data_IF_058024619683
#
_entry.id   IF_058024619683
#
_cell.length_a   1.000
_cell.length_b   1.000
_cell.length_c   1.000
_cell.angle_alpha   90.00
_cell.angle_beta   90.00
_cell.angle_gamma   90.00
#
_symmetry.space_group_name_H-M   'P 1'
#
loop_
_entity.id
_entity.type
_entity.pdbx_description
1 polymer ?
#
# COMPACT_ATOMS: atom_id res chain seq x y z
N UNK A 1 -52.84 26.32 52.87
CA UNK A 1 -51.62 25.33 53.06
C UNK A 1 -52.80 23.89 52.05
N UNK A 2 -52.61 24.07 50.89
CA UNK A 2 -51.04 23.13 50.73
C UNK A 2 -50.26 24.58 49.23
N UNK A 3 -49.43 25.11 49.03
CA UNK A 3 -47.80 24.59 48.79
C UNK A 3 -48.33 23.51 47.12
N UNK A 4 -47.54 24.48 46.18
CA UNK A 4 -46.30 24.24 44.82
C UNK A 4 -46.19 22.77 44.77
N UNK A 5 -46.24 22.90 43.43
CA UNK A 5 -45.93 22.07 42.64
C UNK A 5 -45.84 21.87 40.51
N UNK A 6 -45.03 23.12 40.62
CA UNK A 6 -44.01 22.96 39.41
C UNK A 6 -44.53 22.27 38.52
N UNK A 7 -44.72 22.88 37.14
CA UNK A 7 -44.20 22.08 35.94
C UNK A 7 -43.57 20.96 35.41
N UNK A 8 -43.65 20.56 34.95
CA UNK A 8 -42.58 19.91 33.53
C UNK A 8 -43.82 19.64 32.45
N UNK A 9 -43.97 20.27 31.23
CA UNK A 9 -44.55 20.36 30.16
C UNK A 9 -43.09 19.87 28.74
N UNK A 10 -43.13 18.36 28.65
CA UNK A 10 -42.01 18.02 28.20
C UNK A 10 -42.21 18.40 26.87
N UNK A 11 -41.73 19.79 26.16
CA UNK A 11 -41.33 19.80 24.77
C UNK A 11 -41.08 18.67 24.12
N UNK A 12 -41.78 17.90 23.64
CA UNK A 12 -41.39 17.06 22.04
C UNK A 12 -40.38 18.26 21.37
N UNK A 13 -38.86 18.24 21.88
CA UNK A 13 -38.35 18.66 20.92
C UNK A 13 -37.85 18.18 19.82
N UNK A 14 -38.56 18.28 18.46
CA UNK A 14 -37.88 17.67 17.54
C UNK A 14 -36.47 17.66 17.46
N UNK A 15 -36.26 16.36 17.35
CA UNK A 15 -34.56 16.48 16.73
C UNK A 15 -34.81 16.37 14.79
N UNK A 16 -34.73 17.43 14.04
CA UNK A 16 -34.86 17.21 13.07
C UNK A 16 -33.56 17.24 12.84
N UNK A 17 -32.77 15.89 11.97
CA UNK A 17 -31.43 16.12 11.26
C UNK A 17 -30.08 15.75 12.26
N UNK A 18 -29.62 14.97 13.50
CA UNK A 18 -28.17 15.04 12.79
C UNK A 18 -28.32 13.83 11.55
N UNK A 19 -28.61 13.98 10.31
CA UNK A 19 -28.18 13.79 9.38
C UNK A 19 -27.40 14.47 8.37
N UNK A 20 -26.23 15.33 9.21
CA UNK A 20 -24.94 15.53 8.41
C UNK A 20 -24.53 14.16 8.45
N UNK A 21 -24.84 13.02 7.32
CA UNK A 21 -24.04 12.80 6.60
C UNK A 21 -23.17 13.57 5.58
N UNK A 22 -21.98 13.56 6.33
CA UNK A 22 -20.99 14.52 5.90
C UNK A 22 -20.30 14.07 4.40
N UNK A 23 -21.44 14.80 3.06
CA UNK A 23 -20.62 14.62 2.23
C UNK A 23 -19.61 15.22 1.37
N UNK A 24 -19.04 15.94 2.67
CA UNK A 24 -17.35 16.46 2.29
C UNK A 24 -16.64 15.57 2.93
N UNK A 25 -16.52 13.81 3.04
CA UNK A 25 -15.71 13.61 3.10
C UNK A 25 -14.56 13.31 1.91
N UNK A 26 -13.69 14.31 2.48
CA UNK A 26 -12.78 14.97 1.41
C UNK A 26 -12.29 13.32 0.22
N UNK A 27 -12.84 13.00 -0.67
CA UNK A 27 -12.47 11.52 -1.23
C UNK A 27 -11.74 11.83 -1.95
N UNK A 28 -10.53 11.13 -2.26
CA UNK A 28 -8.92 11.15 -2.83
C UNK A 28 -9.45 11.00 -4.17
N UNK A 29 -9.05 12.16 -4.69
CA UNK A 29 -9.07 11.78 -6.47
C UNK A 29 -8.47 11.50 -7.01
N UNK A 30 -8.42 11.00 -8.01
CA UNK A 30 -7.40 9.80 -8.95
C UNK A 30 -6.08 10.69 -8.86
N UNK A 31 -6.61 12.00 -8.97
CA UNK A 31 -5.14 12.63 -9.32
C UNK A 31 -4.30 13.06 -8.37
N UNK A 32 -4.98 13.27 -7.12
CA UNK A 32 -3.97 12.91 -6.00
C UNK A 32 -3.43 11.80 -5.71
N UNK A 33 -3.91 10.67 -5.95
CA UNK A 33 -3.13 9.17 -6.09
C UNK A 33 -2.30 9.38 -6.69
N UNK A 34 -2.15 9.56 -8.04
CA UNK A 34 -1.44 9.67 -9.30
C UNK A 34 -0.03 10.54 -8.26
N UNK A 35 0.05 11.64 -8.12
CA UNK A 35 0.51 12.60 -7.08
C UNK A 35 1.41 11.95 -5.96
N UNK A 36 0.30 11.52 -5.55
CA UNK A 36 0.77 10.48 -3.94
C UNK A 36 2.36 9.64 -4.48
N UNK A 37 1.87 8.35 -5.08
CA UNK A 37 2.69 7.73 -5.79
C UNK A 37 3.54 7.78 -6.74
N UNK A 38 4.01 8.69 -7.34
CA UNK A 38 4.83 9.71 -7.77
C UNK A 38 5.97 10.41 -7.35
N UNK A 39 5.24 10.79 -5.86
CA UNK A 39 6.28 11.73 -4.72
C UNK A 39 6.35 10.69 -4.03
N UNK A 40 6.03 9.64 -3.46
CA UNK A 40 6.65 8.04 -2.92
C UNK A 40 7.82 7.81 -3.61
N UNK A 41 7.76 7.26 -4.77
CA UNK A 41 8.74 6.66 -5.72
C UNK A 41 9.74 7.76 -6.23
N UNK A 42 9.58 8.58 -6.44
CA UNK A 42 10.89 9.88 -6.36
C UNK A 42 11.66 9.93 -5.00
N UNK A 43 11.18 9.97 -4.07
CA UNK A 43 11.31 10.23 -2.97
C UNK A 43 12.24 9.09 -2.00
N UNK A 44 11.34 7.75 -2.09
CA UNK A 44 11.45 6.90 -1.63
C UNK A 44 12.79 5.98 -1.00
N UNK A 45 12.99 6.01 0.34
CA UNK A 45 14.10 5.08 0.62
C UNK A 45 14.89 3.83 0.16
N UNK A 46 13.91 2.87 -0.63
CA UNK A 46 14.07 2.26 -1.46
C UNK A 46 15.33 2.07 -2.27
N UNK A 47 14.85 2.88 -2.92
CA UNK A 47 15.99 3.08 -4.01
C UNK A 47 17.13 3.58 -3.73
N UNK A 48 17.68 3.37 -2.22
CA UNK A 48 19.11 4.40 -1.66
C UNK A 48 19.29 3.20 -1.31
N UNK A 49 18.59 2.06 -1.07
CA UNK A 49 19.23 0.57 -0.59
C UNK A 49 19.17 -0.24 -1.89
N UNK A 50 18.54 -0.30 -3.13
CA UNK A 50 18.89 -0.65 -3.96
C UNK A 50 18.83 0.39 -5.15
N UNK A 51 20.19 1.03 -5.39
CA UNK A 51 20.43 1.69 -6.41
C UNK A 51 20.71 1.55 -7.93
N UNK A 52 20.65 0.42 -8.22
CA UNK A 52 21.28 -0.28 -9.53
C UNK A 52 19.34 -0.83 -10.17
N UNK A 53 18.65 -0.76 -9.18
CA UNK A 53 17.34 -1.14 -9.79
C UNK A 53 16.87 0.31 -10.70
N UNK A 54 16.08 -0.12 -11.96
CA UNK A 54 16.03 0.61 -12.89
C UNK A 54 14.26 -0.03 -13.18
N UNK A 55 13.87 -0.84 -13.04
CA UNK A 55 12.61 -1.49 -13.00
C UNK A 55 11.64 -1.43 -12.11
N UNK A 56 10.43 -1.69 -11.34
CA UNK A 56 9.87 -1.99 -9.91
C UNK A 56 8.84 -2.62 -10.30
N UNK A 57 8.46 -3.57 -9.91
CA UNK A 57 7.53 -4.71 -10.31
C UNK A 57 6.51 -4.48 -8.86
N UNK A 58 5.04 -3.75 -9.00
CA UNK A 58 4.57 -3.75 -8.16
C UNK A 58 3.11 -4.43 -8.26
N UNK A 59 2.96 -5.41 -7.49
CA UNK A 59 1.77 -6.22 -7.78
C UNK A 59 0.21 -5.08 -7.37
N UNK A 60 -0.73 -5.55 -8.29
CA UNK A 60 -1.90 -5.10 -8.47
C UNK A 60 -2.37 -5.58 -6.91
N UNK A 61 -3.06 -4.48 -6.06
CA UNK A 61 -3.99 -5.21 -5.36
C UNK A 61 -5.74 -4.42 -5.08
N UNK A 62 -5.95 -4.60 -4.27
CA UNK A 62 -7.06 -3.32 -3.73
C UNK A 62 -7.16 -1.94 -3.99
N UNK A 63 -6.03 -1.36 -4.05
CA UNK A 63 -5.69 -0.51 -3.75
C UNK A 63 -5.07 0.22 -5.44
N UNK A 64 -4.60 -0.39 -6.35
CA UNK A 64 -4.29 0.05 -7.53
C UNK A 64 -5.33 0.85 -8.24
N UNK A 65 -4.90 1.42 -8.88
CA UNK A 65 -5.55 2.58 -10.06
C UNK A 65 -5.08 2.55 -11.13
N UNK A 66 -5.46 2.41 -12.34
CA UNK A 66 -5.14 2.90 -13.57
C UNK A 66 -4.49 3.74 -14.20
N UNK A 67 -4.77 5.18 -12.95
CA UNK A 67 -4.17 6.23 -13.26
C UNK A 67 -2.47 6.39 -12.72
N UNK A 68 -2.40 5.44 -11.91
CA UNK A 68 -1.01 5.43 -11.41
C UNK A 68 0.16 5.61 -12.11
N UNK A 69 1.71 6.51 -11.82
CA UNK A 69 2.53 6.33 -12.68
C UNK A 69 3.11 5.28 -12.84
N UNK A 70 3.33 4.90 -14.11
CA UNK A 70 4.04 3.98 -15.61
C UNK A 70 5.44 3.94 -15.25
N UNK A 71 5.83 5.59 -14.49
CA UNK A 71 7.50 5.54 -14.83
C UNK A 71 7.77 7.02 -13.91
N UNK A 72 8.20 6.91 -13.26
CA UNK A 72 9.27 8.47 -12.33
C UNK A 72 10.49 8.85 -13.33
N UNK A 73 10.33 10.14 -12.80
CA UNK A 73 12.03 10.32 -12.69
C UNK A 73 13.32 9.50 -12.93
N UNK A 74 12.77 8.23 -11.92
CA UNK A 74 13.87 7.43 -12.03
C UNK A 74 13.95 5.99 -12.15
N UNK A 75 13.03 5.59 -11.98
CA UNK A 75 12.01 4.34 -12.08
C UNK A 75 11.16 3.78 -13.49
N UNK A 76 11.21 2.83 -14.35
CA UNK A 76 9.70 2.41 -14.98
C UNK A 76 9.45 1.45 -13.81
N UNK A 77 7.89 1.74 -13.95
CA UNK A 77 7.03 1.21 -12.87
C UNK A 77 6.35 -0.16 -13.85
N UNK A 78 6.48 -1.44 -13.32
CA UNK A 78 5.45 -2.64 -13.94
C UNK A 78 4.33 -2.75 -12.94
N UNK A 79 3.32 -2.49 -13.49
CA UNK A 79 1.97 -3.09 -12.54
C UNK A 79 1.67 -4.33 -12.81
N UNK A 80 2.11 -5.57 -12.20
CA UNK A 80 1.72 -6.88 -12.56
C UNK A 80 0.59 -7.53 -11.88
N UNK A 81 -0.30 -8.42 -12.55
CA UNK A 81 -1.20 -9.34 -11.30
C UNK A 81 -0.63 -10.10 -10.35
N UNK A 82 -1.66 -9.95 -9.17
CA UNK A 82 -1.28 -11.19 -7.96
C UNK A 82 -1.59 -12.02 -8.30
N UNK A 83 -0.47 -12.78 -9.29
CA UNK A 83 -0.61 -14.24 -9.20
C UNK A 83 -0.05 -15.67 -8.44
N UNK A 84 0.10 -16.75 -8.52
CA UNK A 84 1.47 -17.46 -7.85
C UNK A 84 2.61 -17.66 -8.75
N UNK A 85 2.80 -17.15 -9.80
CA UNK A 85 4.01 -16.96 -10.92
C UNK A 85 4.40 -15.50 -10.43
N UNK A 86 3.73 -14.73 -10.64
CA UNK A 86 4.34 -13.01 -9.96
C UNK A 86 4.59 -13.08 -8.49
N UNK A 87 3.94 -13.95 -7.84
CA UNK A 87 4.28 -13.98 -6.23
C UNK A 87 6.00 -14.75 -6.34
N UNK A 88 6.64 -15.46 -7.21
CA UNK A 88 8.01 -15.95 -7.20
C UNK A 88 9.29 -14.77 -7.18
N UNK A 89 8.61 -13.65 -7.68
CA UNK A 89 9.75 -12.31 -7.93
C UNK A 89 10.09 -12.28 -6.78
N UNK A 90 11.24 -12.17 -6.55
CA UNK A 90 12.98 -12.16 -5.80
C UNK A 90 11.89 -12.43 -4.22
N UNK A 91 11.73 -13.66 -4.04
CA UNK A 91 11.58 -14.42 -2.56
C UNK A 91 12.51 -14.62 -1.79
N UNK A 92 13.61 -14.61 -1.83
CA UNK A 92 15.16 -15.00 -1.14
C UNK A 92 15.49 -15.88 -1.97
N UNK A 93 16.82 -16.52 -0.68
CA UNK A 93 17.78 -17.62 -1.35
C UNK A 93 17.26 -19.16 -1.25
N UNK A 94 17.67 -20.02 -2.33
CA UNK A 94 16.68 -21.77 -2.02
C UNK A 94 15.55 -21.60 -2.77
N UNK A 95 14.85 -20.72 -3.76
CA UNK A 95 13.89 -20.46 -4.56
C UNK A 95 14.25 -20.71 -6.30
N UNK A 96 14.24 -21.19 -6.80
CA UNK A 96 13.95 -20.79 -8.32
C UNK A 96 13.71 -19.70 -8.96
N UNK A 97 14.10 -18.40 -7.96
CA UNK A 97 13.65 -16.92 -8.26
C UNK A 97 14.24 -16.55 -9.12
N UNK A 98 13.20 -15.55 -9.69
CA UNK A 98 12.82 -14.24 -10.72
C UNK A 98 13.95 -13.19 -9.95
N UNK A 99 14.43 -12.71 -10.65
CA UNK A 99 15.37 -11.64 -9.76
C UNK A 99 15.08 -10.41 -9.74
N UNK A 100 13.78 -10.07 -10.37
CA UNK A 100 12.95 -8.99 -10.40
C UNK A 100 12.80 -8.73 -8.67
N UNK A 101 12.70 -7.26 -8.91
CA UNK A 101 12.45 -6.72 -7.26
C UNK A 101 10.87 -6.52 -7.69
N UNK A 102 10.05 -6.72 -6.31
CA UNK A 102 8.40 -6.55 -6.08
C UNK A 102 8.41 -6.35 -4.94
N UNK A 103 7.23 -5.40 -4.97
CA UNK A 103 6.83 -4.45 -4.16
C UNK A 103 5.61 -4.85 -3.89
N UNK A 104 4.60 -4.51 -2.63
CA UNK A 104 3.08 -4.45 -2.59
C UNK A 104 3.02 -3.66 -1.52
N UNK A 105 2.38 -3.07 -1.79
CA UNK A 105 1.23 -1.60 -0.98
C UNK A 105 0.43 -2.55 -0.11
N UNK A 106 0.45 -2.74 1.18
CA UNK A 106 -0.18 -3.49 2.36
C UNK A 106 -0.86 -2.74 2.76
N UNK A 107 -0.92 -1.25 3.13
CA UNK A 107 -2.11 0.12 3.58
C UNK A 107 -1.66 1.26 2.77
N UNK A 108 -2.59 1.98 2.84
CA UNK A 108 -3.23 2.80 2.11
C UNK A 108 -4.15 3.58 2.75
N UNK A 109 -3.59 4.76 4.02
CA UNK A 109 -4.78 5.57 4.70
C UNK A 109 -4.57 6.49 4.44
N UNK A 110 -5.48 7.21 3.82
CA UNK A 110 -5.98 8.59 3.57
C UNK A 110 -7.00 8.95 4.49
N UNK A 111 -6.22 10.13 5.45
CA UNK A 111 -7.25 11.51 6.47
C UNK A 111 -6.69 12.82 5.92
N UNK A 112 -7.61 13.41 5.52
CA UNK A 112 -7.78 14.63 4.87
C UNK A 112 -6.54 15.20 4.36
N UNK A 113 -5.14 15.35 4.60
CA UNK A 113 -4.44 16.16 4.15
C UNK A 113 -3.25 15.30 4.20
N UNK A 114 -3.68 13.92 5.23
CA UNK A 114 -2.50 13.37 4.96
C UNK A 114 -2.44 11.74 4.43
N UNK A 115 -1.46 11.28 4.33
CA UNK A 115 -1.95 9.68 3.36
C UNK A 115 -0.77 8.96 4.67
N UNK A 116 -1.15 7.82 5.31
CA UNK A 116 0.17 6.79 5.40
C UNK A 116 -0.01 5.28 5.06
N UNK A 117 1.18 5.34 4.30
CA UNK A 117 1.30 3.87 3.26
C UNK A 117 2.66 3.29 4.15
N UNK A 118 1.89 1.57 3.89
CA UNK A 118 3.26 0.57 4.38
C UNK A 118 3.43 -0.03 2.80
N UNK A 119 4.66 -0.12 2.59
CA UNK A 119 4.88 -0.96 1.64
C UNK A 119 5.68 -1.86 1.97
N UNK A 120 6.02 -3.55 1.09
CA UNK A 120 7.07 -4.53 1.49
C UNK A 120 7.63 -4.60 0.43
N UNK A 121 8.80 -4.85 0.41
CA UNK A 121 9.71 -5.21 -0.24
C UNK A 121 9.82 -6.80 0.16
N UNK A 122 9.61 -7.73 -1.17
CA UNK A 122 9.40 -9.41 -0.86
C UNK A 122 11.16 -9.90 -0.79
N UNK A 123 11.74 -9.38 -1.50
CA UNK A 123 13.02 -9.31 -2.20
C UNK A 123 14.06 -9.69 -0.67
N UNK A 124 13.95 -8.43 0.19
CA UNK A 124 14.95 -8.44 1.10
C UNK A 124 13.80 -8.26 2.62
N UNK A 125 12.76 -8.45 2.63
CA UNK A 125 11.39 -8.78 3.48
C UNK A 125 11.51 -7.47 3.94
N UNK A 126 11.66 -6.43 3.56
CA UNK A 126 11.96 -4.63 4.59
C UNK A 126 10.90 -4.53 4.07
N UNK A 127 9.87 -3.81 5.13
CA UNK A 127 8.61 -2.78 5.17
C UNK A 127 9.12 -1.31 5.17
N UNK A 128 8.52 -0.11 4.16
CA UNK A 128 8.81 0.89 4.01
C UNK A 128 7.28 1.66 4.32
N UNK A 129 7.52 2.20 6.12
CA UNK A 129 6.50 3.09 6.80
C UNK A 129 6.77 4.73 6.14
N UNK A 130 5.88 4.85 5.15
CA UNK A 130 5.81 6.52 4.66
C UNK A 130 4.64 7.08 5.27
N UNK A 131 4.87 8.39 5.52
CA UNK A 131 3.66 9.45 5.37
C UNK A 131 4.15 10.33 4.87
N UNK A 132 2.73 11.07 4.15
CA UNK A 132 2.91 11.94 3.17
C UNK A 132 1.88 13.33 3.59
N UNK A 133 2.11 14.26 3.49
CA UNK A 133 1.80 15.46 3.75
C UNK A 133 1.33 16.33 2.53
N UNK A 134 0.08 16.70 1.87
CA UNK A 134 -0.38 18.01 1.27
C UNK A 134 0.17 19.12 2.02
N UNK A 135 1.01 20.29 1.34
CA UNK A 135 0.76 21.21 1.16
C UNK A 135 0.50 21.77 -0.01
N UNK A 136 0.29 22.79 0.02
CA UNK A 136 -0.67 23.98 -0.97
C UNK A 136 -0.50 22.89 -2.47
N UNK A 137 -1.15 21.98 -2.60
CA UNK A 137 -1.51 20.65 -4.00
C UNK A 137 -0.29 20.27 -4.20
N UNK A 138 0.43 19.39 -3.46
CA UNK A 138 1.75 18.89 -3.56
C UNK A 138 1.85 18.32 -2.42
N UNK A 139 2.20 16.83 -2.42
CA UNK A 139 2.41 16.06 -1.88
C UNK A 139 3.64 15.63 -1.46
N UNK A 140 4.36 15.61 -0.40
CA UNK A 140 5.27 15.87 0.59
C UNK A 140 5.68 14.54 1.15
N UNK A 141 6.34 13.40 1.26
CA UNK A 141 7.04 12.83 2.32
C UNK A 141 7.64 13.92 3.08
N UNK A 142 7.06 13.38 4.68
CA UNK A 142 7.63 14.19 5.93
C UNK A 142 7.83 12.66 6.64
N UNK A 143 7.91 11.64 6.29
CA UNK A 143 8.80 10.46 7.58
C UNK A 143 8.82 9.36 6.58
N UNK A 144 9.70 8.62 7.05
CA UNK A 144 10.05 7.45 6.37
C UNK A 144 10.75 6.61 7.32
N UNK A 145 10.43 5.31 7.48
CA UNK A 145 10.93 4.24 8.52
C UNK A 145 11.13 2.79 7.31
N UNK A 146 12.40 2.47 7.97
CA UNK A 146 12.41 0.95 7.34
C UNK A 146 12.27 0.42 8.99
N UNK A 147 11.32 -0.81 8.67
CA UNK A 147 11.36 -2.23 9.53
C UNK A 147 11.52 -3.68 8.88
N UNK A 148 12.61 -4.47 9.41
CA UNK A 148 12.30 -5.69 9.10
C UNK A 148 10.97 -6.67 8.98
N UNK A 149 10.69 -7.52 8.08
CA UNK A 149 9.03 -8.04 8.12
C UNK A 149 9.79 -9.39 8.69
N UNK A 150 8.91 -10.18 9.19
CA UNK A 150 8.94 -11.40 9.24
C UNK A 150 9.02 -12.20 8.25
N UNK A 151 9.64 -13.53 8.68
CA UNK A 151 9.97 -14.03 7.33
C UNK A 151 8.81 -15.02 7.21
N UNK A 152 8.36 -15.41 5.81
CA UNK A 152 7.10 -16.13 5.02
C UNK A 152 7.50 -18.07 5.70
N UNK A 153 6.97 -18.51 6.56
CA UNK A 153 8.04 -20.14 6.57
C UNK A 153 7.81 -20.77 5.37
N UNK A 154 6.43 -20.88 4.95
CA UNK A 154 5.84 -21.43 3.66
C UNK A 154 5.14 -20.66 2.82
N UNK A 155 5.41 -20.36 1.34
CA UNK A 155 4.33 -20.13 0.36
C UNK A 155 3.60 -20.97 0.25
N UNK A 156 2.33 -20.59 -0.61
CA UNK A 156 1.12 -21.29 -1.10
C UNK A 156 1.51 -22.28 -2.54
N UNK A 157 2.09 -21.27 -3.23
CA UNK A 157 2.80 -21.95 -4.59
C UNK A 157 3.60 -22.82 -4.45
N UNK A 158 4.85 -23.23 -3.15
CA UNK A 158 5.19 -24.18 -2.77
C UNK A 158 4.36 -25.83 -3.27
N UNK A 159 3.31 -25.74 -3.17
CA UNK A 159 2.68 -27.09 -3.81
C UNK A 159 2.20 -27.01 -5.30
N UNK A 160 2.31 -25.73 -5.79
CA UNK A 160 1.65 -26.04 -7.55
C UNK A 160 2.73 -26.86 -8.34
N UNK A 161 2.14 -27.44 -9.02
CA UNK A 161 2.84 -28.77 -10.26
C UNK A 161 4.00 -27.79 -10.82
N UNK A 162 4.23 -26.66 -11.67
CA UNK A 162 4.91 -26.00 -11.97
C UNK A 162 5.96 -25.51 -11.09
N UNK A 163 5.76 -25.50 -9.70
CA UNK A 163 7.17 -24.89 -9.19
C UNK A 163 8.19 -26.52 -8.91
N UNK A 164 7.24 -27.61 -8.52
CA UNK A 164 8.04 -28.81 -7.80
C UNK A 164 8.61 -28.96 -9.24
N UNK A 165 8.18 -28.79 -10.78
CA UNK A 165 8.42 -28.80 -11.71
C UNK A 165 9.93 -28.10 -12.15
N UNK A 166 9.85 -26.71 -11.87
CA UNK A 166 10.73 -25.99 -11.58
C UNK A 166 11.85 -26.17 -10.51
N UNK A 167 11.60 -26.83 -9.54
CA UNK A 167 12.91 -26.79 -8.63
C UNK A 167 13.19 -28.47 -8.67
N UNK A 168 12.64 -29.29 -9.54
CA UNK A 168 13.26 -30.64 -9.87
C UNK A 168 14.30 -29.85 -10.92
N UNK A 169 14.13 -29.18 -11.56
CA UNK A 169 14.89 -29.29 -12.79
C UNK A 169 16.17 -28.50 -12.53
N UNK A 170 16.06 -27.53 -11.20
CA UNK A 170 17.30 -26.74 -10.94
C UNK A 170 18.54 -27.46 -9.95
N UNK A 171 17.45 -28.80 -9.22
CA UNK A 171 18.16 -29.76 -8.46
C UNK A 171 19.14 -30.41 -9.08
N UNK A 172 18.87 -31.19 -10.56
CA UNK A 172 19.07 -31.80 -11.64
C UNK A 172 20.22 -31.64 -12.28
N UNK A 173 20.90 -29.95 -12.24
CA UNK A 173 21.47 -29.39 -12.83
C UNK A 173 21.61 -29.53 -14.37
N UNK A 174 20.49 -29.49 -14.99
CA UNK A 174 20.05 -29.79 -16.41
C UNK A 174 19.91 -28.07 -16.43
#
# INVERSE_FOLDING_TARGET
MLKKGIILLINIAMFPACHSIDKNKNELKTSDTTKIMASVFNGTMFLKENPSIDTLFLLKNKFFNKSWPHRTARLKIEFIDDNSKTRMFNIGPGFPCDARQRLSILKFNYKKDTVNMVMLDHGSNLFYDTKLINRNKNWEVVKEEISVGGRVERFEFEDEDWYLLLKEKKEKKL
#
